data_IF_996305219788
#
_entry.id   IF_996305219788
#
_cell.length_a   1.000
_cell.length_b   1.000
_cell.length_c   1.000
_cell.angle_alpha   90.00
_cell.angle_beta   90.00
_cell.angle_gamma   90.00
#
_symmetry.space_group_name_H-M   'P 1'
#
loop_
_entity.id
_entity.type
_entity.pdbx_description
1 polymer ?
#
# COMPACT_ATOMS: atom_id res chain seq x y z
N UNK A 1 -5.94 -52.96 -30.83
CA UNK A 1 -6.49 -52.29 -30.71
C UNK A 1 -5.76 -51.78 -28.92
N UNK A 2 -5.02 -50.54 -28.95
CA UNK A 2 -4.25 -50.25 -28.01
C UNK A 2 -4.34 -48.34 -27.65
N UNK A 3 -5.64 -48.39 -26.39
CA UNK A 3 -6.11 -47.34 -25.89
C UNK A 3 -4.84 -46.74 -24.90
N UNK A 4 -3.86 -45.68 -25.47
CA UNK A 4 -2.92 -44.93 -24.67
C UNK A 4 -3.98 -43.93 -24.03
N UNK A 5 -4.38 -43.86 -22.74
CA UNK A 5 -5.25 -42.80 -22.23
C UNK A 5 -4.23 -41.60 -21.59
N UNK A 6 -3.39 -40.84 -22.76
CA UNK A 6 -2.56 -39.63 -22.31
C UNK A 6 -3.48 -39.31 -21.00
N UNK A 7 -3.32 -39.60 -19.30
CA UNK A 7 -3.39 -38.68 -18.44
C UNK A 7 -2.38 -37.38 -18.38
N UNK A 8 -3.37 -35.77 -19.22
CA UNK A 8 -2.44 -34.75 -18.86
C UNK A 8 -2.51 -35.00 -17.05
N UNK A 9 -0.98 -34.31 -16.84
CA UNK A 9 -1.55 -33.33 -15.17
C UNK A 9 -1.94 -32.09 -15.68
N UNK A 10 -3.13 -31.78 -15.31
CA UNK A 10 -3.71 -29.91 -14.74
C UNK A 10 -2.21 -29.71 -13.91
N UNK A 11 -1.35 -29.31 -14.59
CA UNK A 11 -0.65 -27.95 -13.47
C UNK A 11 -1.93 -27.10 -13.35
N UNK A 12 -2.40 -27.24 -12.33
CA UNK A 12 -2.80 -25.95 -11.94
C UNK A 12 -1.54 -24.66 -11.60
N UNK A 13 -1.06 -23.77 -12.78
CA UNK A 13 -0.57 -22.55 -12.55
C UNK A 13 -0.87 -22.07 -10.99
N UNK A 14 -0.51 -22.23 -9.74
CA UNK A 14 -0.37 -21.07 -8.45
C UNK A 14 -0.18 -20.21 -9.63
N UNK A 15 -1.08 -19.35 -9.83
CA UNK A 15 -0.90 -17.82 -9.64
C UNK A 15 -1.02 -17.69 -8.08
N UNK A 16 0.63 -17.34 -8.36
CA UNK A 16 0.41 -16.37 -6.73
C UNK A 16 0.21 -15.18 -7.26
N UNK A 17 -0.93 -14.80 -6.50
CA UNK A 17 -1.67 -13.71 -6.79
C UNK A 17 -0.57 -12.42 -6.01
N UNK A 18 0.52 -12.23 -6.49
CA UNK A 18 1.09 -11.10 -6.70
C UNK A 18 0.34 -9.83 -7.16
N UNK A 19 -0.53 -9.35 -5.75
CA UNK A 19 -1.62 -8.33 -6.24
C UNK A 19 -2.57 -8.50 -5.56
N UNK A 20 -3.33 -9.18 -4.65
CA UNK A 20 -4.50 -9.11 -4.18
C UNK A 20 -4.06 -9.17 -2.72
N UNK A 21 -4.75 -8.02 -1.44
CA UNK A 21 -4.00 -8.27 -0.29
C UNK A 21 -4.79 -8.96 0.59
N UNK A 22 -4.46 -10.04 1.51
CA UNK A 22 -3.96 -10.95 2.28
C UNK A 22 -5.07 -10.67 3.56
N UNK A 23 -4.37 -9.48 3.89
CA UNK A 23 -5.25 -8.76 5.80
C UNK A 23 -5.98 -7.46 5.66
N UNK A 24 -6.12 -7.15 4.16
CA UNK A 24 -6.50 -5.31 4.33
C UNK A 24 -6.47 -4.69 5.36
N UNK A 25 -5.07 -4.37 5.49
CA UNK A 25 -4.60 -3.69 6.68
C UNK A 25 -4.69 -2.06 6.28
N UNK A 26 -5.01 -1.73 5.34
CA UNK A 26 -5.45 -0.06 4.84
C UNK A 26 -5.80 -0.15 3.98
N UNK A 27 -7.58 0.41 3.77
CA UNK A 27 -8.67 0.20 3.02
C UNK A 27 -9.08 1.32 2.59
N UNK A 28 -10.01 1.58 1.54
CA UNK A 28 -10.80 3.46 1.38
C UNK A 28 -11.19 3.37 -0.10
N UNK A 29 -11.04 4.17 -0.65
CA UNK A 29 -11.52 4.49 -1.85
C UNK A 29 -10.53 5.45 -2.38
N UNK A 30 -10.36 5.43 -4.01
CA UNK A 30 -10.00 6.80 -4.69
C UNK A 30 -10.53 7.30 -5.58
N UNK A 31 -10.81 8.68 -5.24
CA UNK A 31 -11.89 9.57 -6.07
C UNK A 31 -11.00 10.34 -6.67
N UNK A 32 -11.54 11.20 -7.89
CA UNK A 32 -11.55 12.18 -8.79
C UNK A 32 -10.39 11.39 -10.24
N UNK A 33 -10.33 11.56 -11.61
CA UNK A 33 -9.91 10.96 -12.38
C UNK A 33 -8.11 11.00 -12.47
N UNK A 34 -8.10 9.45 -13.03
CA UNK A 34 -6.63 9.21 -12.86
C UNK A 34 -6.24 10.35 -14.08
N UNK A 35 -4.68 10.52 -13.87
CA UNK A 35 -4.43 11.24 -14.98
C UNK A 35 -3.75 10.64 -16.45
N UNK A 36 -4.05 9.08 -15.93
CA UNK A 36 -3.03 7.75 -17.09
C UNK A 36 -2.81 6.74 -16.52
N UNK A 37 -3.04 5.57 -16.97
CA UNK A 37 -2.67 4.01 -16.47
C UNK A 37 -1.61 3.47 -17.00
N UNK A 38 -0.99 2.39 -16.08
CA UNK A 38 -2.16 1.90 -15.54
C UNK A 38 -1.76 2.29 -14.02
N UNK A 39 -2.56 1.98 -13.10
CA UNK A 39 -2.78 2.98 -11.57
C UNK A 39 -1.94 1.21 -10.56
N UNK A 40 -1.12 1.74 -10.02
CA UNK A 40 -0.75 1.02 -8.63
C UNK A 40 -0.88 1.99 -7.73
N UNK A 41 -0.54 0.95 -6.47
CA UNK A 41 -0.23 1.21 -5.12
C UNK A 41 0.85 1.31 -4.36
N UNK A 42 1.42 2.40 -3.65
CA UNK A 42 2.51 2.14 -2.68
C UNK A 42 2.59 2.93 -1.59
N UNK A 43 3.24 2.11 -0.44
CA UNK A 43 3.25 2.60 0.35
C UNK A 43 4.88 3.22 0.45
N UNK A 44 4.79 4.44 0.47
CA UNK A 44 5.93 4.97 0.83
C UNK A 44 6.55 6.25 1.71
N UNK A 45 7.53 5.75 1.96
CA UNK A 45 8.12 6.91 3.26
C UNK A 45 8.16 8.29 2.79
N UNK A 46 8.10 9.29 3.86
CA UNK A 46 7.95 10.34 3.74
C UNK A 46 9.68 11.17 4.87
N UNK A 47 10.05 11.78 4.16
CA UNK A 47 10.59 12.95 4.81
C UNK A 47 10.83 13.93 4.98
N UNK A 48 11.36 14.92 6.08
CA UNK A 48 11.08 15.87 6.37
C UNK A 48 11.20 17.26 5.15
N UNK A 49 11.42 16.55 4.14
CA UNK A 49 11.58 17.41 2.70
C UNK A 49 10.60 17.22 1.50
N UNK A 50 9.74 16.07 2.26
CA UNK A 50 8.71 15.93 1.32
C UNK A 50 9.21 14.72 0.67
N UNK A 51 8.33 13.25 0.42
CA UNK A 51 8.36 11.87 -0.12
C UNK A 51 9.68 11.66 -0.19
N UNK A 52 10.49 10.72 0.55
CA UNK A 52 11.77 9.78 0.22
C UNK A 52 11.61 9.16 -0.20
N UNK A 53 12.44 8.55 -1.27
CA UNK A 53 11.92 6.78 -1.28
C UNK A 53 12.76 6.21 -0.57
N UNK A 54 12.17 6.14 0.93
CA UNK A 54 12.28 4.73 1.73
C UNK A 54 12.00 3.46 1.07
N UNK A 55 13.24 2.38 0.58
CA UNK A 55 13.02 1.36 -0.15
C UNK A 55 12.22 0.49 0.57
N UNK A 56 10.97 1.28 0.93
CA UNK A 56 9.80 0.45 1.44
C UNK A 56 9.32 -0.60 0.83
N UNK A 57 9.04 -1.84 0.95
CA UNK A 57 8.44 -2.69 0.60
C UNK A 57 6.80 -1.93 -0.05
N UNK A 58 6.71 -1.85 -1.45
CA UNK A 58 5.62 -1.68 -2.37
C UNK A 58 5.03 -2.93 -2.10
N UNK A 59 4.07 -2.21 -2.26
CA UNK A 59 2.12 -2.92 -2.26
C UNK A 59 1.95 -3.26 -3.70
N UNK A 60 2.18 -3.87 -5.03
CA UNK A 60 1.58 -3.24 -6.06
C UNK A 60 0.11 -3.95 -5.94
N UNK A 61 -0.73 -3.39 -5.63
CA UNK A 61 -2.02 -3.87 -5.56
C UNK A 61 -2.90 -3.37 -7.12
N UNK A 62 -3.50 -4.28 -7.98
CA UNK A 62 -4.39 -3.90 -8.77
C UNK A 62 -5.81 -3.91 -8.15
N UNK A 63 -6.22 -2.31 -8.48
CA UNK A 63 -7.58 -1.61 -7.87
C UNK A 63 -8.82 -2.62 -8.30
N UNK A 64 -9.06 -3.08 -7.64
CA UNK A 64 -10.89 -3.61 -7.29
C UNK A 64 -11.82 -2.81 -7.70
N UNK A 65 -12.32 -3.01 -8.61
CA UNK A 65 -13.44 -1.76 -8.72
C UNK A 65 -13.25 -0.78 -8.99
N UNK A 66 -13.04 0.15 -9.54
CA UNK A 66 -11.96 1.04 -10.04
C UNK A 66 -11.88 2.71 -9.05
N UNK A 67 -12.15 2.07 -8.09
CA UNK A 67 -12.36 3.71 -6.75
C UNK A 67 -12.05 2.64 -5.83
N UNK A 68 -12.37 1.20 -5.43
CA UNK A 68 -11.68 0.80 -4.27
C UNK A 68 -10.28 0.13 -4.23
N UNK A 69 -9.67 0.22 -2.48
CA UNK A 69 -8.40 -0.34 -2.90
C UNK A 69 -8.62 -0.98 -1.58
N UNK A 70 -7.29 -1.80 -1.58
CA UNK A 70 -6.86 -1.87 0.27
C UNK A 70 -5.19 -2.61 -0.33
N UNK A 71 -4.57 -2.45 0.97
CA UNK A 71 -3.17 -2.52 1.08
C UNK A 71 -2.83 -3.53 2.46
N UNK A 72 -1.90 -4.09 2.41
CA UNK A 72 -1.47 -4.68 2.97
C UNK A 72 -0.30 -4.53 3.93
N UNK A 73 0.07 -4.20 5.49
CA UNK A 73 1.61 -3.71 5.85
C UNK A 73 2.36 -4.57 5.20
N UNK A 74 3.68 -4.57 4.91
CA UNK A 74 4.92 -4.63 4.65
C UNK A 74 5.17 -5.69 5.76
N UNK A 75 5.69 -7.61 5.45
CA UNK A 75 6.04 -8.24 6.58
C UNK A 75 7.22 -7.67 7.32
N UNK A 76 7.86 -7.23 7.26
CA UNK A 76 9.50 -6.28 7.90
C UNK A 76 9.20 -4.89 7.19
N UNK A 77 8.68 -3.91 7.97
CA UNK A 77 9.10 -3.05 7.87
C UNK A 77 9.79 -2.21 8.67
N UNK A 78 10.71 -1.17 8.34
CA UNK A 78 11.39 -0.31 9.07
C UNK A 78 10.63 0.71 9.91
N UNK A 79 11.49 1.10 10.65
CA UNK A 79 10.79 2.02 11.73
C UNK A 79 10.98 3.13 10.42
N UNK A 80 9.40 4.11 10.16
CA UNK A 80 9.19 5.13 9.59
C UNK A 80 7.80 5.99 9.76
N UNK A 81 7.91 7.32 8.61
CA UNK A 81 6.04 7.76 8.70
C UNK A 81 6.46 7.06 7.09
N UNK A 82 5.12 6.91 6.73
CA UNK A 82 4.78 6.57 5.84
C UNK A 82 3.33 7.25 5.18
N UNK A 83 2.99 6.83 4.04
CA UNK A 83 1.66 7.73 3.13
C UNK A 83 1.50 5.92 2.50
N UNK A 84 0.26 5.69 2.33
CA UNK A 84 -0.75 5.02 0.90
C UNK A 84 -0.82 6.03 -0.02
N UNK A 85 -0.62 5.58 -1.23
CA UNK A 85 -0.38 6.74 -2.37
C UNK A 85 -0.81 5.85 -3.62
N UNK A 86 -2.37 6.25 -4.51
CA UNK A 86 -1.72 5.81 -6.01
C UNK A 86 -1.53 5.99 -6.81
N UNK A 87 -0.82 5.69 -7.98
CA UNK A 87 0.46 6.41 -8.87
C UNK A 87 0.41 5.97 -10.22
N UNK A 88 0.25 6.64 -11.19
CA UNK A 88 0.96 6.08 -12.54
C UNK A 88 1.82 5.56 -12.69
N UNK A 89 2.44 4.49 -12.90
CA UNK A 89 3.17 3.59 -13.25
C UNK A 89 3.39 4.09 -14.70
N UNK A 90 4.17 4.87 -15.17
CA UNK A 90 4.68 5.38 -16.70
C UNK A 90 5.53 4.55 -16.84
N UNK A 91 6.57 4.38 -16.28
CA UNK A 91 8.17 3.69 -16.69
C UNK A 91 7.40 1.78 -16.45
N UNK A 92 6.63 1.39 -15.89
CA UNK A 92 6.33 -0.29 -15.94
C UNK A 92 7.16 -0.99 -14.64
N UNK A 93 8.06 -0.08 -14.12
CA UNK A 93 8.49 -0.72 -13.16
C UNK A 93 7.50 -1.48 -11.77
N UNK A 94 6.96 -0.96 -11.69
CA UNK A 94 5.76 -1.53 -10.51
C UNK A 94 6.27 -0.54 -9.36
N UNK A 95 6.89 0.55 -9.50
CA UNK A 95 7.57 1.53 -8.15
C UNK A 95 7.02 2.96 -8.45
N UNK A 96 6.92 3.67 -7.16
CA UNK A 96 7.00 4.71 -7.39
C UNK A 96 8.08 5.99 -7.70
N UNK A 97 7.97 6.15 -8.80
CA UNK A 97 9.21 7.28 -8.86
C UNK A 97 9.01 8.83 -8.66
N UNK A 98 9.27 9.18 -8.23
CA UNK A 98 8.89 11.24 -7.97
C UNK A 98 8.25 11.37 -9.27
N UNK A 99 9.02 11.20 -10.85
CA UNK A 99 8.15 12.06 -11.25
C UNK A 99 7.12 11.70 -12.12
N UNK A 100 6.54 10.68 -11.34
CA UNK A 100 5.42 9.90 -11.14
C UNK A 100 4.27 10.83 -11.10
N UNK A 101 2.75 10.59 -11.53
CA UNK A 101 1.79 11.45 -10.91
C UNK A 101 1.43 10.19 -9.80
N UNK A 102 1.17 11.11 -8.32
CA UNK A 102 0.25 10.38 -7.97
C UNK A 102 -1.25 10.81 -7.46
N UNK A 103 -1.94 10.45 -6.46
CA UNK A 103 -2.86 11.09 -5.73
C UNK A 103 -2.00 12.20 -4.82
N UNK A 104 -2.65 13.39 -4.14
CA UNK A 104 -3.00 14.28 -2.97
C UNK A 104 -2.92 13.43 -2.03
N UNK A 105 -2.15 14.15 -0.61
CA UNK A 105 -1.91 14.20 0.19
C UNK A 105 -3.12 14.19 0.94
N UNK A 106 -3.52 12.93 1.56
CA UNK A 106 -4.98 12.79 2.63
C UNK A 106 -4.90 13.41 3.72
N UNK A 107 -3.85 13.72 4.63
CA UNK A 107 -3.54 14.26 5.77
C UNK A 107 -3.59 13.28 6.74
N UNK A 108 -3.56 11.66 6.29
CA UNK A 108 -3.34 11.10 6.99
C UNK A 108 -1.85 10.25 6.85
N UNK A 109 -1.26 9.78 8.21
CA UNK A 109 0.03 9.04 7.75
C UNK A 109 0.09 7.89 8.78
N UNK A 110 0.89 6.69 8.24
CA UNK A 110 1.39 5.50 8.71
C UNK A 110 2.44 5.41 9.47
N UNK A 111 2.33 5.39 10.96
CA UNK A 111 3.79 4.97 11.75
C UNK A 111 4.15 3.92 12.27
N UNK A 112 5.11 3.37 11.84
CA UNK A 112 5.58 2.20 12.53
C UNK A 112 6.79 2.41 13.39
N UNK A 113 6.45 1.82 14.64
CA UNK A 113 7.74 1.81 15.65
C UNK A 113 7.86 0.26 15.97
N UNK A 114 9.27 0.19 16.07
CA UNK A 114 9.92 -0.52 17.14
C UNK A 114 9.48 -0.37 18.43
N UNK A 115 9.21 0.26 19.11
CA UNK A 115 9.29 0.51 20.22
C UNK A 115 8.18 1.32 20.59
N UNK A 116 7.55 1.72 21.91
CA UNK A 116 6.65 2.38 22.63
C UNK A 116 7.32 3.86 22.51
N UNK A 117 6.67 4.95 22.06
CA UNK A 117 7.48 6.38 22.51
C UNK A 117 6.67 7.33 22.52
N UNK A 118 6.91 8.38 23.52
CA UNK A 118 5.87 9.54 23.95
C UNK A 118 6.78 10.52 23.51
N UNK A 119 6.60 11.95 22.64
CA UNK A 119 6.84 13.01 22.63
C UNK A 119 5.85 13.83 22.32
N UNK A 120 6.21 15.35 23.00
CA UNK A 120 5.24 15.93 24.10
C UNK A 120 3.82 15.20 24.53
N UNK A 121 3.17 15.32 24.16
CA UNK A 121 1.33 15.12 24.52
C UNK A 121 1.41 13.30 23.34
N UNK A 122 2.77 13.70 22.67
CA UNK A 122 1.76 12.19 21.72
C UNK A 122 2.29 11.01 21.98
N UNK A 123 1.91 9.84 21.79
CA UNK A 123 2.04 8.82 21.93
C UNK A 123 2.48 7.70 21.00
N UNK A 124 3.06 7.43 20.60
CA UNK A 124 3.40 6.00 19.37
C UNK A 124 3.84 5.03 20.13
N UNK A 125 2.72 3.75 19.57
CA UNK A 125 3.10 2.59 19.88
C UNK A 125 4.08 1.56 19.61
N UNK A 126 4.18 0.55 19.77
CA UNK A 126 5.22 -0.50 18.94
C UNK A 126 3.84 -1.04 18.30
N UNK A 127 4.71 -1.47 16.75
CA UNK A 127 3.51 -1.44 15.50
C UNK A 127 3.41 -0.41 14.71
N UNK A 128 2.14 -0.68 13.92
CA UNK A 128 1.54 0.13 13.01
C UNK A 128 0.84 1.05 13.87
N UNK A 129 0.64 2.50 13.77
CA UNK A 129 -0.02 3.57 14.16
C UNK A 129 -0.53 4.62 13.31
N UNK A 130 -1.79 4.90 12.94
CA UNK A 130 -2.38 5.70 12.40
C UNK A 130 -2.26 7.14 13.16
N UNK A 131 -1.74 8.75 12.30
CA UNK A 131 -1.97 10.03 12.78
C UNK A 131 -2.36 10.74 11.44
N UNK A 132 -3.13 11.23 12.16
CA UNK A 132 -4.38 12.62 11.89
C UNK A 132 -4.65 13.27 11.99
N UNK A 133 -4.31 14.72 11.47
CA UNK A 133 -4.54 15.96 12.27
C UNK A 133 -3.82 16.27 13.49
N UNK A 134 -3.56 15.75 14.50
CA UNK A 134 -2.74 15.90 16.20
C UNK A 134 -3.08 14.70 16.48
N UNK A 135 -3.78 13.59 16.01
CA UNK A 135 -4.22 12.56 17.30
C UNK A 135 -3.27 11.35 16.51
N UNK A 136 -2.57 10.57 17.12
CA UNK A 136 -2.09 8.92 17.28
C UNK A 136 -3.19 7.98 17.58
N UNK A 137 -3.40 7.29 16.72
CA UNK A 137 -4.39 6.04 17.45
C UNK A 137 -3.31 4.48 16.79
N UNK A 138 -3.85 3.80 17.69
CA UNK A 138 -3.26 2.44 17.15
C UNK A 138 -4.53 1.34 16.40
N UNK A 139 -4.92 1.73 15.28
CA UNK A 139 -5.96 0.50 14.66
C UNK A 139 -5.33 -0.31 14.14
N UNK A 140 -6.00 -1.22 14.44
CA UNK A 140 -5.79 -3.04 13.70
C UNK A 140 -5.70 -2.90 12.57
N UNK A 141 -6.76 -2.52 11.77
CA UNK A 141 -7.14 -2.24 10.42
C UNK A 141 -7.45 -1.23 10.47
N UNK A 142 -7.40 0.13 9.66
CA UNK A 142 -7.61 1.21 8.59
C UNK A 142 -8.96 1.18 7.69
N UNK A 143 -9.39 1.82 8.03
CA UNK A 143 -10.93 1.69 6.80
C UNK A 143 -10.97 2.91 6.67
N UNK A 144 -11.30 3.53 5.09
CA UNK A 144 -11.82 5.24 5.06
C UNK A 144 -10.10 5.63 4.80
N UNK A 145 -9.15 4.87 4.16
CA UNK A 145 -8.30 5.45 4.20
C UNK A 145 -8.31 6.63 2.53
N UNK A 146 -9.08 7.20 2.45
CA UNK A 146 -9.48 7.67 0.92
C UNK A 146 -8.52 8.41 0.46
N UNK A 147 -8.15 8.00 -0.96
CA UNK A 147 -7.22 9.11 -1.83
C UNK A 147 -8.15 9.75 -3.10
N UNK A 148 -7.44 10.90 -2.95
CA UNK A 148 -7.74 11.95 -4.12
C UNK A 148 -6.57 12.00 -5.20
N UNK A 149 -7.32 12.20 -6.23
CA UNK A 149 -6.58 12.32 -7.79
C UNK A 149 -6.12 14.23 -8.02
#
# INVERSE_FOLDING_TARGET
MRKLLLLAPLALASCGLLGTPKTYDVSGTISGTAPGSPIKLALVGVSSTGAVNADVAQVAVTVFDARKFSVDYPDSPAPGIYQVIAYVDTNGDGKYNATEKRTENNGKYLIYSESDATVGSVTVKSGWNLFQGTTVTQPGRITNYDLNW
#
